data_IF_839288167220
#
_entry.id   IF_839288167220
#
_cell.length_a   1.000
_cell.length_b   1.000
_cell.length_c   1.000
_cell.angle_alpha   90.00
_cell.angle_beta   90.00
_cell.angle_gamma   90.00
#
_symmetry.space_group_name_H-M   'P 1'
#
loop_
_entity.id
_entity.type
_entity.pdbx_description
1 polymer ?
#
# COMPACT_ATOMS: atom_id res chain seq x y z
N UNK A 1 -20.17 -7.72 12.40
CA UNK A 1 -20.73 -9.08 11.27
C UNK A 1 -19.09 -9.44 10.62
N UNK A 2 -18.68 -10.69 11.17
CA UNK A 2 -17.07 -11.21 10.94
C UNK A 2 -17.43 -11.38 9.50
N UNK A 3 -16.53 -10.75 8.89
CA UNK A 3 -16.36 -10.97 7.12
C UNK A 3 -14.92 -11.71 7.17
N UNK A 4 -14.89 -13.17 6.59
CA UNK A 4 -13.36 -13.62 6.37
C UNK A 4 -12.33 -13.56 5.26
N UNK A 5 -13.04 -12.59 4.45
CA UNK A 5 -12.14 -11.72 3.61
C UNK A 5 -11.68 -10.24 3.45
N UNK A 6 -11.57 -9.83 5.21
CA UNK A 6 -11.15 -8.61 5.36
C UNK A 6 -10.14 -9.30 6.16
N UNK A 7 -9.27 -8.22 7.08
CA UNK A 7 -8.33 -8.10 7.70
C UNK A 7 -8.61 -6.87 8.90
N UNK A 8 -7.99 -7.73 9.69
CA UNK A 8 -7.56 -5.92 10.88
C UNK A 8 -6.36 -5.24 10.48
N UNK A 9 -5.84 -5.98 9.66
CA UNK A 9 -4.24 -5.58 9.17
C UNK A 9 -4.09 -4.92 8.02
N UNK A 10 -2.67 -4.33 7.89
CA UNK A 10 -2.21 -3.76 6.84
C UNK A 10 -0.80 -3.80 6.30
N UNK A 11 -0.54 -4.40 5.35
CA UNK A 11 0.95 -4.90 5.10
C UNK A 11 1.25 -3.63 3.74
N UNK A 12 2.59 -3.30 4.54
CA UNK A 12 3.68 -2.31 3.39
C UNK A 12 4.64 -3.52 2.72
N UNK A 13 4.61 -3.76 1.49
CA UNK A 13 5.88 -4.47 1.50
C UNK A 13 7.06 -3.71 0.34
N UNK A 14 8.00 -4.25 0.69
CA UNK A 14 9.29 -3.76 0.01
C UNK A 14 9.32 -3.86 -1.38
N UNK A 15 9.81 -3.18 -2.09
CA UNK A 15 10.44 -3.34 -3.42
C UNK A 15 11.72 -3.18 -3.88
N UNK A 16 11.61 -3.73 -4.44
CA UNK A 16 13.46 -3.64 -4.82
C UNK A 16 13.61 -2.48 -5.83
N UNK A 17 14.67 -1.60 -5.73
CA UNK A 17 15.34 -0.63 -6.64
C UNK A 17 16.45 -0.27 -6.44
N UNK A 18 16.59 0.32 -7.58
CA UNK A 18 18.31 0.88 -8.61
C UNK A 18 19.05 0.15 -7.66
N UNK A 19 19.25 0.35 -6.54
CA UNK A 19 20.59 1.01 -5.67
C UNK A 19 20.45 -0.54 -4.69
N UNK A 20 19.03 -0.49 -3.82
CA UNK A 20 18.59 -1.09 -2.72
C UNK A 20 17.64 -2.16 -2.76
N UNK A 21 18.03 -3.40 -2.14
CA UNK A 21 17.33 -4.50 -2.53
C UNK A 21 16.00 -4.81 -1.49
N UNK A 22 14.99 -5.47 -1.67
CA UNK A 22 13.51 -5.64 -0.83
C UNK A 22 14.15 -5.61 0.07
N UNK A 23 15.13 -6.57 0.78
CA UNK A 23 15.33 -6.96 1.76
C UNK A 23 16.16 -5.79 2.21
N UNK A 24 16.96 -5.15 2.44
CA UNK A 24 17.80 -3.72 2.53
C UNK A 24 16.73 -2.82 3.56
N UNK A 25 16.37 -2.53 2.22
CA UNK A 25 14.99 -1.37 2.40
C UNK A 25 14.22 -1.84 3.49
N UNK A 26 13.94 -3.35 3.88
CA UNK A 26 12.93 -3.35 5.19
C UNK A 26 14.41 -3.12 6.24
N UNK A 27 15.62 -3.67 6.41
CA UNK A 27 16.08 -3.39 7.33
C UNK A 27 15.98 -1.99 8.18
N UNK A 28 16.40 -1.10 6.54
CA UNK A 28 16.55 0.73 6.73
C UNK A 28 15.17 1.00 7.14
N UNK A 29 13.87 0.68 6.94
CA UNK A 29 12.89 0.78 7.57
C UNK A 29 12.89 0.25 9.01
N UNK A 30 13.06 -0.39 9.52
CA UNK A 30 13.30 -1.14 10.70
C UNK A 30 14.18 -0.33 11.57
N UNK A 31 15.39 0.06 11.17
CA UNK A 31 16.68 0.57 11.94
C UNK A 31 15.66 2.20 12.12
N UNK A 32 15.69 2.50 10.95
CA UNK A 32 15.03 4.38 11.01
C UNK A 32 13.63 4.29 11.64
N UNK A 33 13.31 3.04 11.73
CA UNK A 33 11.45 3.36 12.27
C UNK A 33 10.45 3.78 11.77
N UNK A 34 10.79 3.91 10.36
CA UNK A 34 10.16 5.07 9.34
C UNK A 34 9.70 4.29 7.85
N UNK A 35 8.73 5.07 7.31
CA UNK A 35 8.23 4.29 6.08
C UNK A 35 8.43 5.85 5.51
N UNK A 36 8.85 5.75 4.79
CA UNK A 36 9.31 7.19 3.80
C UNK A 36 7.66 6.79 2.92
N UNK A 37 7.17 7.90 2.40
CA UNK A 37 6.39 8.41 1.39
C UNK A 37 7.23 8.55 -0.03
N UNK A 38 6.21 7.92 -0.99
CA UNK A 38 6.77 7.77 -2.27
C UNK A 38 5.52 8.91 -3.04
N UNK A 39 5.93 9.68 -3.91
CA UNK A 39 4.94 10.82 -4.96
C UNK A 39 4.18 10.13 -5.58
N UNK A 40 3.11 10.40 -5.30
CA UNK A 40 2.41 9.14 -6.51
C UNK A 40 2.19 10.54 -7.79
N UNK A 41 1.89 9.32 -8.89
CA UNK A 41 2.25 10.21 -10.23
C UNK A 41 1.30 11.01 -11.17
N UNK A 42 -0.09 10.64 -10.33
CA UNK A 42 -1.24 11.31 -10.86
C UNK A 42 -1.58 12.77 -10.03
N UNK A 43 -1.48 12.53 -9.01
CA UNK A 43 -1.53 13.75 -8.08
C UNK A 43 -0.68 14.35 -7.61
N UNK A 44 0.57 14.19 -8.00
CA UNK A 44 2.42 14.66 -7.35
C UNK A 44 2.21 14.82 -5.81
N UNK A 45 1.42 14.02 -4.99
CA UNK A 45 1.38 14.08 -3.53
C UNK A 45 1.84 12.77 -3.50
N UNK A 46 2.49 13.17 -2.09
CA UNK A 46 2.99 12.01 -0.86
C UNK A 46 2.21 11.31 -0.17
N UNK A 47 2.66 9.98 -0.56
CA UNK A 47 2.07 8.48 0.22
C UNK A 47 2.30 7.61 0.66
N UNK A 48 1.99 6.57 1.57
CA UNK A 48 2.53 5.28 1.98
C UNK A 48 2.02 4.37 2.03
N UNK A 49 1.93 3.65 1.14
CA UNK A 49 0.73 2.63 0.78
C UNK A 49 0.66 1.30 1.38
N UNK A 50 -0.29 0.72 1.96
CA UNK A 50 -0.89 -0.40 2.24
C UNK A 50 -1.78 -1.45 1.47
N UNK A 51 -1.52 -2.59 1.77
CA UNK A 51 -2.23 -3.40 1.04
C UNK A 51 -3.51 -3.97 2.23
N UNK A 52 -4.77 -3.47 2.35
CA UNK A 52 -5.29 -5.05 3.43
C UNK A 52 -5.63 -6.31 2.64
N UNK A 53 -5.16 -7.11 3.27
CA UNK A 53 -5.23 -9.08 2.83
C UNK A 53 -5.26 -9.77 4.08
N UNK A 54 -6.33 -10.70 3.30
CA UNK A 54 -6.47 -11.89 4.12
C UNK A 54 -4.96 -12.32 4.39
N UNK A 55 -4.53 -13.61 5.29
CA UNK A 55 -3.94 -13.90 5.95
C UNK A 55 -3.46 -14.80 4.47
N UNK A 56 -4.38 -15.78 4.16
CA UNK A 56 -4.18 -16.62 2.61
C UNK A 56 -3.42 -15.92 1.05
N UNK A 57 -4.12 -14.38 1.45
CA UNK A 57 -4.11 -13.45 0.16
C UNK A 57 -2.03 -13.22 0.42
N UNK A 58 -1.90 -12.90 1.49
CA UNK A 58 -0.73 -12.36 1.89
C UNK A 58 0.66 -13.58 1.15
N UNK A 59 0.31 -14.57 0.97
CA UNK A 59 1.48 -15.33 0.24
C UNK A 59 1.29 -15.48 -1.41
N UNK A 60 0.17 -14.83 -1.75
CA UNK A 60 -0.09 -14.45 -3.32
C UNK A 60 0.64 -13.26 -3.33
N UNK A 61 0.66 -12.22 -2.52
CA UNK A 61 1.26 -10.99 -3.02
C UNK A 61 2.96 -11.07 -2.85
N UNK A 62 3.52 -12.03 -1.41
CA UNK A 62 4.41 -12.10 -1.60
C UNK A 62 5.42 -12.35 -3.18
N UNK A 63 4.87 -13.18 -3.67
CA UNK A 63 5.01 -13.66 -5.24
C UNK A 63 4.99 -12.48 -6.14
N UNK A 64 4.03 -11.50 -5.75
CA UNK A 64 4.11 -10.27 -7.32
C UNK A 64 4.80 -9.01 -6.57
N UNK A 65 4.69 -8.62 -5.33
CA UNK A 65 5.49 -7.92 -4.57
C UNK A 65 6.59 -7.71 -4.26
N UNK A 66 6.90 -8.55 -3.11
CA UNK A 66 8.38 -8.70 -2.59
C UNK A 66 8.03 -9.76 -1.39
N UNK A 67 8.87 -10.55 -1.53
CA UNK A 67 8.55 -11.51 -0.25
C UNK A 67 8.63 -10.86 1.46
N UNK A 68 9.37 -9.32 1.04
CA UNK A 68 9.68 -8.62 2.15
C UNK A 68 8.58 -7.24 2.95
N UNK A 69 8.20 -7.40 4.20
CA UNK A 69 7.22 -6.70 4.24
C UNK A 69 6.96 -6.58 5.36
N UNK A 70 6.44 -5.27 5.92
CA UNK A 70 5.69 -4.68 7.77
C UNK A 70 4.09 -4.64 8.04
N UNK A 71 3.58 -4.85 9.00
CA UNK A 71 2.54 -5.10 9.04
C UNK A 71 1.94 -4.04 10.04
N UNK A 72 0.98 -3.31 10.00
CA UNK A 72 0.38 -2.65 11.31
C UNK A 72 -1.40 -2.97 11.01
N UNK A 73 -1.77 -2.30 12.50
CA UNK A 73 -3.33 -2.57 12.51
C UNK A 73 -3.98 -1.33 11.96
N UNK A 74 -5.29 -1.59 11.61
CA UNK A 74 -6.05 -1.16 10.98
C UNK A 74 -6.45 0.18 11.82
N UNK A 75 -6.64 0.17 13.71
CA UNK A 75 -6.67 1.19 14.13
C UNK A 75 -5.77 2.03 14.34
N UNK A 76 -4.08 1.55 14.24
CA UNK A 76 -3.31 2.64 14.62
C UNK A 76 -2.98 3.14 13.13
N UNK A 77 -2.71 2.55 11.63
CA UNK A 77 -3.17 3.24 10.62
C UNK A 77 -4.38 4.74 10.93
N UNK A 78 -5.00 4.02 11.15
CA UNK A 78 -6.24 5.06 11.18
C UNK A 78 -6.11 6.86 11.81
N UNK A 79 -5.60 5.80 13.10
CA UNK A 79 -4.90 6.57 13.96
C UNK A 79 -3.98 8.22 13.80
N UNK A 80 -2.71 7.41 12.19
CA UNK A 80 -2.10 8.10 11.36
C UNK A 80 -2.67 9.10 10.07
N UNK A 81 -3.98 9.35 10.34
CA UNK A 81 -4.30 9.82 8.72
C UNK A 81 -4.63 8.55 8.03
N UNK A 82 -4.40 7.65 8.16
CA UNK A 82 -4.63 6.54 7.37
C UNK A 82 -6.62 6.12 7.00
N UNK A 83 -6.20 5.90 5.39
CA UNK A 83 -7.65 5.54 5.07
C UNK A 83 -7.61 4.75 3.95
N UNK A 84 -8.50 4.02 3.37
CA UNK A 84 -8.77 3.15 2.10
C UNK A 84 -8.86 4.18 1.08
N UNK A 85 -8.49 3.85 0.31
CA UNK A 85 -8.16 4.61 -1.38
C UNK A 85 -9.44 4.80 -1.63
N UNK A 86 -10.03 5.50 -2.76
CA UNK A 86 -11.33 5.81 -3.91
C UNK A 86 -10.84 5.39 -5.12
N UNK A 87 -10.99 4.13 -5.31
CA UNK A 87 -10.93 3.74 -7.16
C UNK A 87 -11.75 4.56 -7.67
N UNK A 88 -11.68 5.69 -8.60
CA UNK A 88 -12.47 5.88 -9.25
C UNK A 88 -12.39 5.96 -10.99
N UNK A 89 -13.63 5.36 -11.42
CA UNK A 89 -13.47 5.17 -13.40
C UNK A 89 -12.87 6.46 -13.48
N UNK A 90 -12.02 6.42 -14.86
CA UNK A 90 -11.03 7.81 -15.25
C UNK A 90 -12.17 8.61 -15.45
N UNK A 91 -12.84 8.32 -16.26
CA UNK A 91 -14.64 9.51 -16.96
C UNK A 91 -14.96 10.13 -15.59
N UNK A 92 -15.42 9.71 -14.36
CA UNK A 92 -15.70 10.02 -13.20
C UNK A 92 -14.69 11.10 -12.48
N UNK A 93 -13.74 10.31 -12.33
CA UNK A 93 -12.54 10.92 -11.84
C UNK A 93 -12.85 12.43 -12.61
N UNK A 94 -12.72 12.71 -13.53
CA UNK A 94 -12.48 13.93 -14.59
C UNK A 94 -13.57 14.73 -13.95
N UNK A 95 -14.59 14.39 -13.76
CA UNK A 95 -16.06 15.06 -13.69
C UNK A 95 -16.03 16.05 -12.55
N UNK A 96 -15.24 15.39 -11.42
CA UNK A 96 -15.20 15.86 -9.93
C UNK A 96 -13.99 17.04 -9.61
N UNK A 97 -13.97 17.71 -8.85
CA UNK A 97 -13.43 18.79 -7.87
C UNK A 97 -13.23 18.22 -6.62
N UNK A 98 -11.58 17.36 -6.69
CA UNK A 98 -11.31 16.69 -5.51
C UNK A 98 -11.02 18.27 -4.73
N UNK A 99 -11.19 17.85 -3.00
CA UNK A 99 -10.63 18.32 -1.94
C UNK A 99 -9.18 18.09 -2.09
N UNK A 100 -7.94 19.25 -1.70
CA UNK A 100 -6.64 18.69 -1.71
C UNK A 100 -6.30 17.74 -0.60
N UNK A 101 -7.12 18.02 0.41
CA UNK A 101 -6.92 16.11 1.00
C UNK A 101 -7.18 15.24 0.77
N UNK A 102 -7.64 15.01 -0.15
CA UNK A 102 -8.34 13.55 -0.54
C UNK A 102 -7.29 13.15 -1.72
N UNK A 103 -6.19 14.52 -2.33
CA UNK A 103 -5.65 13.82 -3.08
C UNK A 103 -5.13 12.28 -2.92
N UNK A 104 -4.14 12.42 -1.88
CA UNK A 104 -3.74 10.89 -1.56
C UNK A 104 -4.32 9.56 -1.53
N UNK A 105 -5.62 10.02 -1.58
CA UNK A 105 -6.86 8.79 -1.31
C UNK A 105 -7.40 8.78 -2.57
N UNK A 106 -6.92 9.03 -3.57
CA UNK A 106 -7.99 9.26 -5.09
C UNK A 106 -6.96 8.71 -6.38
N UNK A 107 -7.68 7.52 -6.38
CA UNK A 107 -7.04 6.40 -7.96
C UNK A 107 -7.67 6.56 -8.56
N UNK A 108 -7.67 7.24 -10.09
CA UNK A 108 -8.10 6.90 -11.03
C UNK A 108 -7.65 5.68 -11.94
N UNK A 109 -8.68 4.77 -12.18
CA UNK A 109 -8.08 3.72 -13.20
C UNK A 109 -9.31 3.29 -14.33
N UNK A 110 -9.12 2.69 -15.21
CA UNK A 110 -9.66 2.46 -16.37
C UNK A 110 -9.72 1.41 -16.85
N UNK A 111 -10.79 0.33 -17.08
CA UNK A 111 -10.03 -1.38 -17.26
C UNK A 111 -10.09 -1.58 -18.47
N UNK A 112 -9.75 -3.06 -18.54
CA UNK A 112 -9.54 -3.16 -20.33
C UNK A 112 -11.16 -3.30 -21.08
N UNK A 113 -12.07 -4.19 -19.70
CA UNK A 113 -13.43 -4.40 -20.53
C UNK A 113 -14.37 -3.21 -20.89
N UNK A 114 -13.78 -1.78 -20.65
CA UNK A 114 -14.84 -0.43 -21.14
C UNK A 114 -15.33 -1.15 -22.16
N UNK A 115 -16.53 -0.48 -22.70
CA UNK A 115 -17.08 0.08 -24.00
C UNK A 115 -16.24 0.37 -24.82
N UNK A 116 -15.70 -0.08 -26.35
CA UNK A 116 -14.95 0.46 -27.68
C UNK A 116 -15.59 1.98 -27.92
N UNK A 117 -16.54 1.97 -27.13
CA UNK A 117 -16.60 3.93 -27.30
C UNK A 117 -16.56 4.80 -26.11
N UNK A 118 -15.81 4.21 -25.54
CA UNK A 118 -15.05 5.07 -24.48
C UNK A 118 -14.11 4.72 -23.74
N UNK A 119 -12.97 4.21 -25.40
CA UNK A 119 -12.01 4.18 -25.62
C UNK A 119 -10.94 5.28 -26.36
N UNK A 120 -11.61 6.31 -25.54
CA UNK A 120 -11.08 8.09 -25.30
C UNK A 120 -9.78 8.27 -25.02
N UNK A 121 -9.20 8.82 -25.82
CA UNK A 121 -8.04 9.08 -25.05
C UNK A 121 -7.65 9.83 -24.12
N UNK A 122 -7.32 8.97 -22.95
CA UNK A 122 -7.49 9.43 -21.23
C UNK A 122 -5.59 9.24 -20.86
N UNK A 123 -5.11 10.39 -20.47
CA UNK A 123 -3.81 9.90 -19.96
C UNK A 123 -3.34 8.34 -19.01
N UNK A 124 -4.55 8.25 -18.44
CA UNK A 124 -4.67 6.90 -17.44
C UNK A 124 -3.99 5.49 -18.20
N UNK A 125 -3.05 4.98 -17.86
CA UNK A 125 -2.89 3.94 -17.95
C UNK A 125 -4.49 2.54 -18.06
N UNK A 126 -4.13 1.93 -18.97
CA UNK A 126 -5.03 0.62 -18.70
C UNK A 126 -4.93 -0.43 -17.69
N UNK A 127 -5.36 0.00 -16.66
CA UNK A 127 -5.41 -0.63 -15.40
C UNK A 127 -6.96 -1.05 -14.56
N UNK A 128 -6.83 -2.32 -13.88
CA UNK A 128 -8.29 -2.89 -12.89
C UNK A 128 -7.62 -2.78 -11.46
N UNK A 129 -8.45 -1.68 -11.22
CA UNK A 129 -8.06 -1.54 -9.18
C UNK A 129 -9.29 -1.83 -8.73
N UNK A 130 -10.43 -2.40 -9.21
CA UNK A 130 -11.91 -2.58 -8.68
C UNK A 130 -11.81 -3.35 -7.50
N UNK A 131 -10.95 -4.44 -7.28
CA UNK A 131 -10.71 -5.44 -6.14
C UNK A 131 -9.40 -5.08 -5.06
N UNK A 132 -8.92 -4.09 -5.23
CA UNK A 132 -7.37 -3.81 -4.65
C UNK A 132 -8.70 -3.10 -3.30
N UNK A 133 -7.55 -3.33 -2.37
CA UNK A 133 -7.62 -2.98 -0.93
C UNK A 133 -6.35 -1.97 -0.60
N UNK A 134 -6.32 -1.13 -0.95
CA UNK A 134 -5.41 -0.26 -0.60
C UNK A 134 -6.06 0.83 0.31
N UNK A 135 -4.86 1.06 1.17
CA UNK A 135 -4.84 2.25 2.26
C UNK A 135 -3.61 2.85 1.96
N UNK A 136 -3.64 4.20 2.54
CA UNK A 136 -2.32 5.18 2.13
C UNK A 136 -2.47 6.17 3.79
N UNK A 137 -1.25 6.57 4.10
CA UNK A 137 -1.01 8.02 5.01
C UNK A 137 -0.57 8.98 3.67
N UNK A 138 -0.58 10.08 4.06
CA UNK A 138 -0.61 10.64 3.20
C UNK A 138 0.78 11.83 3.69
N UNK A 139 1.56 10.94 4.33
CA UNK A 139 3.14 11.45 5.05
C UNK A 139 3.61 10.30 5.13
N UNK A 140 5.11 10.57 5.59
CA UNK A 140 5.95 9.50 6.12
C UNK A 140 5.15 9.05 7.74
N UNK A 141 5.35 7.79 7.83
CA UNK A 141 4.99 7.30 8.62
C UNK A 141 6.46 6.38 9.84
N UNK A 142 6.33 7.35 10.64
CA UNK A 142 7.19 6.93 11.84
C UNK A 142 6.34 6.01 12.77
N UNK A 143 7.14 5.06 13.42
CA UNK A 143 6.28 3.63 14.12
C UNK A 143 7.84 3.69 15.74
N UNK A 144 6.76 2.58 16.50
CA UNK A 144 7.92 2.19 17.38
C UNK A 144 7.59 0.12 17.53
N UNK A 145 8.50 -0.35 17.46
CA UNK A 145 8.58 -1.60 17.35
C UNK A 145 7.35 -2.27 18.00
N UNK A 146 6.73 -2.13 19.11
CA UNK A 146 5.27 -2.48 19.23
C UNK A 146 4.26 -1.96 18.65
N UNK A 147 4.16 -1.05 17.76
CA UNK A 147 3.34 -0.83 16.48
C UNK A 147 3.40 -1.85 15.62
N UNK A 148 4.29 -2.85 15.84
CA UNK A 148 4.31 -3.57 14.43
C UNK A 148 3.82 -4.59 14.69
N UNK A 149 2.73 -5.43 13.74
CA UNK A 149 2.04 -6.19 13.96
C UNK A 149 2.67 -7.64 13.60
N UNK A 150 3.31 -7.23 12.52
CA UNK A 150 4.13 -8.63 11.54
C UNK A 150 4.89 -8.17 10.66
N UNK A 151 5.99 -9.20 10.63
CA UNK A 151 7.35 -9.05 9.46
C UNK A 151 6.87 -9.68 8.64
N UNK A 152 7.25 -9.81 7.47
CA UNK A 152 7.14 -10.73 5.84
C UNK A 152 8.37 -10.86 6.00
N UNK A 153 9.51 -12.01 5.76
CA UNK A 153 10.39 -12.58 5.18
C UNK A 153 10.34 -13.48 4.05
N UNK A 154 11.29 -13.91 3.36
CA UNK A 154 11.33 -15.05 2.39
C UNK A 154 11.82 -16.32 3.25
N UNK A 155 11.97 -16.73 4.39
CA UNK A 155 12.61 -17.06 4.75
C UNK A 155 12.84 -16.76 6.20
N UNK A 156 13.15 -17.76 7.61
CA UNK A 156 13.24 -17.56 8.85
C UNK A 156 14.61 -17.53 9.27
N UNK A 157 14.75 -16.17 9.19
CA UNK A 157 16.88 -15.74 9.63
C UNK A 157 16.47 -15.65 11.13
N UNK A 158 16.94 -16.55 12.36
CA UNK A 158 16.80 -16.32 13.74
C UNK A 158 17.84 -15.16 13.83
N UNK A 159 18.77 -14.50 13.30
CA UNK A 159 19.34 -13.43 13.34
C UNK A 159 18.84 -12.03 13.60
N UNK A 160 17.32 -12.16 13.12
CA UNK A 160 16.57 -10.68 12.90
C UNK A 160 15.36 -10.96 13.87
N UNK A 161 15.73 -11.92 14.95
CA UNK A 161 15.04 -12.19 15.70
C UNK A 161 15.79 -12.02 17.29
N UNK A 162 16.91 -12.79 17.39
CA UNK A 162 17.80 -11.89 18.54
C UNK A 162 18.18 -10.63 19.08
N UNK A 163 17.15 -10.62 19.83
CA UNK A 163 17.92 -9.61 20.74
C UNK A 163 18.38 -9.82 21.34
N UNK A 164 19.75 -9.26 21.70
CA UNK A 164 20.43 -8.94 22.64
C UNK A 164 19.69 -8.57 24.57
N UNK A 165 19.25 -9.69 24.67
CA UNK A 165 18.73 -9.34 26.52
C UNK A 165 19.09 -8.34 26.84
#
# INVERSE_FOLDING_TARGET
>A
MYRPDQSNFLAHFTKEAVEISAYERLVLILNEKKLKASTMPWTNTPCVSFTECPWTSIIKHTKKYSPYGIGFSKPYIFSRNGSPVFYVIADQHKKQTWHKHLHPFVTPFWPAYRPQSANTKTEFPTCDYSHEREWRTPHDLAFEYDQIEFIILDSYDPKLCNRSA
#
